data_IF_327586169496
#
_entry.id   IF_327586169496
#
_cell.length_a   1.000
_cell.length_b   1.000
_cell.length_c   1.000
_cell.angle_alpha   90.00
_cell.angle_beta   90.00
_cell.angle_gamma   90.00
#
_symmetry.space_group_name_H-M   'P 1'
#
loop_
_entity.id
_entity.type
_entity.pdbx_description
1 polymer ?
#
# COMPACT_ATOMS: atom_id res chain seq x y z
N UNK A 1 -32.64 15.63 -25.97
CA UNK A 1 -31.76 15.06 -24.88
C UNK A 1 -30.51 15.36 -25.50
N UNK A 2 -29.96 15.96 -25.07
CA UNK A 2 -28.74 16.44 -25.76
C UNK A 2 -27.16 15.54 -24.96
N UNK A 3 -26.65 14.96 -26.08
CA UNK A 3 -25.65 13.88 -26.21
C UNK A 3 -24.03 14.75 -25.56
N UNK A 4 -24.38 15.88 -25.65
CA UNK A 4 -22.97 16.12 -25.32
C UNK A 4 -23.40 16.40 -23.57
N UNK A 5 -23.99 17.33 -22.92
CA UNK A 5 -24.93 17.10 -21.62
C UNK A 5 -24.49 15.63 -20.88
N UNK A 6 -24.67 14.53 -21.77
CA UNK A 6 -25.16 13.10 -21.07
C UNK A 6 -23.19 12.79 -20.89
N UNK A 7 -22.66 13.10 -22.20
CA UNK A 7 -21.02 12.96 -22.06
C UNK A 7 -20.23 14.13 -21.12
N UNK A 8 -20.57 14.98 -20.69
CA UNK A 8 -20.01 16.16 -19.90
C UNK A 8 -20.42 15.71 -18.43
N UNK A 9 -21.47 15.30 -17.82
CA UNK A 9 -22.13 14.51 -16.74
C UNK A 9 -21.31 13.40 -16.61
N UNK A 10 -21.02 12.61 -17.51
CA UNK A 10 -19.85 11.10 -17.54
C UNK A 10 -18.71 11.39 -17.15
N UNK A 11 -18.10 12.30 -17.56
CA UNK A 11 -16.64 12.92 -17.46
C UNK A 11 -16.74 13.74 -16.08
N UNK A 12 -17.35 14.34 -15.62
CA UNK A 12 -17.55 14.57 -14.39
C UNK A 12 -17.39 13.86 -13.13
N UNK A 13 -18.52 12.96 -13.51
CA UNK A 13 -18.42 11.90 -12.28
C UNK A 13 -17.19 11.01 -12.60
N UNK A 14 -16.77 10.50 -13.83
CA UNK A 14 -15.49 9.67 -13.61
C UNK A 14 -14.46 10.39 -13.07
N UNK A 15 -14.30 11.79 -13.08
CA UNK A 15 -12.97 12.48 -12.48
C UNK A 15 -13.41 12.40 -10.98
N UNK A 16 -14.53 12.66 -10.40
CA UNK A 16 -14.73 12.39 -8.80
C UNK A 16 -14.76 10.98 -8.35
N UNK A 17 -14.78 10.06 -8.81
CA UNK A 17 -14.36 8.81 -8.74
C UNK A 17 -13.58 8.69 -8.57
N UNK A 18 -12.69 8.69 -9.67
CA UNK A 18 -10.91 8.63 -9.68
C UNK A 18 -10.15 9.16 -8.68
N UNK A 19 -10.98 10.75 -8.47
CA UNK A 19 -10.03 11.56 -7.50
C UNK A 19 -10.33 10.86 -6.37
N UNK A 20 -11.84 10.43 -6.02
CA UNK A 20 -11.96 10.11 -4.82
C UNK A 20 -11.25 8.78 -3.98
N UNK A 21 -10.96 7.79 -5.03
CA UNK A 21 -10.20 6.63 -4.87
C UNK A 21 -8.89 6.82 -4.63
N UNK A 22 -8.27 7.77 -5.36
CA UNK A 22 -7.10 8.05 -5.51
C UNK A 22 -6.45 8.70 -3.61
N UNK A 23 -7.19 9.32 -2.95
CA UNK A 23 -7.21 10.22 -1.67
C UNK A 23 -7.63 9.03 -0.80
N UNK A 24 -8.57 8.03 -1.04
CA UNK A 24 -9.03 7.48 -0.11
C UNK A 24 -7.89 6.05 0.24
N UNK A 25 -6.95 6.10 -0.77
CA UNK A 25 -6.24 5.02 -0.91
C UNK A 25 -4.79 5.59 -0.23
N UNK A 26 -4.29 6.91 -0.36
CA UNK A 26 -3.60 7.72 0.46
C UNK A 26 -3.84 7.89 1.55
N UNK A 27 -5.00 8.35 1.85
CA UNK A 27 -5.28 8.09 3.03
C UNK A 27 -5.39 7.22 4.57
N UNK A 28 -6.00 5.78 3.44
CA UNK A 28 -5.78 4.92 4.19
C UNK A 28 -4.07 3.81 4.70
N UNK A 29 -3.53 3.92 3.33
CA UNK A 29 -2.18 3.88 3.16
C UNK A 29 -1.10 4.46 4.55
N UNK A 30 -1.52 5.43 5.02
CA UNK A 30 -0.70 6.75 6.04
C UNK A 30 -1.12 6.20 7.09
N UNK A 31 -2.99 6.03 7.16
CA UNK A 31 -3.47 5.43 8.70
C UNK A 31 -3.00 3.85 8.64
N UNK A 32 -2.84 2.84 7.67
CA UNK A 32 -2.24 2.02 7.95
C UNK A 32 -0.70 1.90 8.25
N UNK A 33 0.02 2.58 7.58
CA UNK A 33 1.45 2.52 8.31
C UNK A 33 1.81 3.16 9.44
N UNK A 34 1.28 4.27 10.40
CA UNK A 34 0.85 4.62 11.42
C UNK A 34 0.88 3.81 12.54
N UNK A 35 -0.06 2.84 12.12
CA UNK A 35 -1.02 1.74 13.01
C UNK A 35 0.39 0.73 13.13
N UNK A 36 0.75 0.14 11.93
CA UNK A 36 1.66 -0.67 11.95
C UNK A 36 2.49 0.08 12.84
N UNK A 37 3.63 1.02 12.44
CA UNK A 37 4.72 1.80 13.17
C UNK A 37 4.38 1.72 14.56
N UNK A 38 3.76 1.97 15.61
CA UNK A 38 2.86 1.84 16.25
C UNK A 38 2.85 0.59 16.82
N UNK A 39 2.20 -0.40 16.56
CA UNK A 39 2.10 -1.72 16.99
C UNK A 39 3.54 -2.43 17.11
N UNK A 40 4.17 -2.07 15.82
CA UNK A 40 6.01 -2.52 15.94
C UNK A 40 6.95 -1.90 17.24
N UNK A 41 6.50 -0.35 16.91
CA UNK A 41 7.37 0.01 18.52
C UNK A 41 6.81 -0.58 19.80
N UNK A 42 5.97 -0.69 19.93
CA UNK A 42 5.35 -1.34 21.16
C UNK A 42 5.67 -2.82 21.32
N UNK A 43 6.00 -3.66 20.30
CA UNK A 43 5.79 -4.78 20.78
C UNK A 43 7.44 -4.81 20.97
N UNK A 44 8.14 -4.56 20.21
CA UNK A 44 9.72 -4.47 19.53
C UNK A 44 10.25 -3.85 21.33
N UNK A 45 9.41 -2.67 21.48
CA UNK A 45 9.78 -2.22 23.07
C UNK A 45 9.32 -2.82 24.38
N UNK A 46 8.74 -4.14 24.07
CA UNK A 46 8.33 -5.22 24.90
C UNK A 46 9.46 -6.30 24.67
N UNK A 47 9.72 -6.28 23.85
CA UNK A 47 10.89 -7.57 24.02
C UNK A 47 12.19 -6.74 24.11
N UNK A 48 12.48 -5.59 24.90
CA UNK A 48 13.38 -4.93 24.57
C UNK A 48 15.11 -4.94 24.07
N UNK A 49 14.09 -4.76 22.42
CA UNK A 49 15.33 -4.35 21.31
C UNK A 49 15.95 -3.32 21.36
N UNK A 50 16.83 -2.91 21.45
CA UNK A 50 17.48 -1.34 21.50
C UNK A 50 17.01 -0.85 19.64
N UNK A 51 16.08 1.14 20.10
CA UNK A 51 16.11 1.45 19.28
C UNK A 51 14.00 0.99 18.72
N UNK A 52 14.00 0.48 19.60
CA UNK A 52 12.20 -0.06 19.12
C UNK A 52 11.50 0.95 18.40
N UNK A 53 11.54 2.03 19.03
CA UNK A 53 10.68 3.33 18.62
C UNK A 53 10.46 3.38 16.96
N UNK A 54 12.68 4.09 16.78
CA UNK A 54 13.09 4.24 15.75
C UNK A 54 12.63 3.24 14.63
N UNK A 55 13.04 1.76 15.06
CA UNK A 55 12.33 0.41 14.10
C UNK A 55 11.23 0.47 13.60
N UNK A 56 10.65 0.82 14.84
CA UNK A 56 9.06 0.59 14.64
C UNK A 56 8.29 2.01 13.40
N UNK A 57 8.77 2.83 13.77
CA UNK A 57 8.78 3.91 12.83
C UNK A 57 9.19 3.62 11.37
N UNK A 58 10.25 3.11 11.09
CA UNK A 58 11.10 2.67 9.96
C UNK A 58 10.10 1.90 9.32
N UNK A 59 9.64 0.93 10.20
CA UNK A 59 8.80 -0.41 9.22
C UNK A 59 7.22 0.48 9.16
N UNK A 60 6.83 0.97 9.58
CA UNK A 60 5.52 1.46 9.70
C UNK A 60 5.88 2.84 7.85
N UNK A 61 6.71 3.36 7.98
CA UNK A 61 7.08 4.13 6.65
C UNK A 61 7.26 3.09 6.01
N UNK A 62 8.48 2.49 5.69
CA UNK A 62 8.66 1.77 4.61
C UNK A 62 6.94 0.79 4.37
N UNK A 63 6.08 0.71 5.48
CA UNK A 63 4.96 -0.05 4.80
C UNK A 63 3.74 0.59 3.71
N UNK A 64 4.16 2.38 3.87
CA UNK A 64 3.82 2.81 2.88
C UNK A 64 4.12 2.29 1.01
N UNK A 65 4.86 1.72 1.18
CA UNK A 65 5.33 0.89 -0.42
C UNK A 65 5.09 -0.76 -0.22
N UNK A 66 3.76 -0.61 -0.96
CA UNK A 66 3.65 -2.48 -0.62
C UNK A 66 4.71 -3.52 -1.45
N UNK A 67 4.48 -4.19 -0.12
CA UNK A 67 6.02 -5.55 -0.73
C UNK A 67 6.76 -5.06 -0.66
N UNK A 68 7.58 -4.68 -1.29
CA UNK A 68 8.98 -4.10 -1.16
C UNK A 68 9.50 -3.28 0.00
N UNK A 69 8.77 -2.15 0.48
CA UNK A 69 8.86 -1.41 1.96
C UNK A 69 9.16 -2.56 2.97
N UNK A 70 8.03 -3.31 2.99
CA UNK A 70 8.23 -4.75 4.46
C UNK A 70 9.17 -5.50 4.48
N UNK A 71 9.51 -5.83 3.38
CA UNK A 71 11.00 -6.67 2.91
C UNK A 71 11.86 -5.68 3.14
N UNK A 72 12.42 -4.58 2.73
CA UNK A 72 13.52 -3.65 3.25
C UNK A 72 13.35 -3.59 4.97
N UNK A 73 12.37 -3.04 4.95
CA UNK A 73 12.36 -2.53 6.24
C UNK A 73 12.99 -3.86 7.66
N UNK A 74 12.25 -5.14 7.34
CA UNK A 74 12.86 -6.15 8.18
C UNK A 74 14.34 -6.00 7.54
N UNK A 75 14.66 -6.36 6.52
CA UNK A 75 16.06 -6.38 6.67
C UNK A 75 17.31 -5.75 7.40
N UNK A 76 16.67 -4.14 7.10
CA UNK A 76 17.59 -3.55 8.32
C UNK A 76 17.18 -3.28 9.53
N UNK A 77 16.09 -3.67 9.98
CA UNK A 77 15.86 -4.09 11.48
C UNK A 77 16.47 -5.25 11.81
N UNK A 78 17.00 -6.26 11.29
CA UNK A 78 17.38 -7.45 11.59
C UNK A 78 19.02 -6.99 11.93
N UNK A 79 19.83 -6.37 10.39
CA UNK A 79 20.87 -5.80 10.66
C UNK A 79 20.75 -5.14 11.89
N UNK A 80 20.05 -4.33 12.34
CA UNK A 80 20.73 -3.16 13.21
C UNK A 80 20.22 -3.96 14.90
N UNK A 81 19.70 -4.97 14.30
CA UNK A 81 19.15 -5.91 15.87
C UNK A 81 20.35 -6.72 15.84
N UNK A 82 20.91 -7.36 15.39
CA UNK A 82 22.04 -8.25 15.50
C UNK A 82 23.29 -7.53 15.97
N UNK A 83 23.45 -6.29 15.75
CA UNK A 83 24.91 -5.27 15.58
C UNK A 83 24.31 -4.93 17.35
N UNK A 84 23.07 -4.68 17.29
CA UNK A 84 22.66 -4.08 18.72
C UNK A 84 22.58 -5.02 20.10
N UNK A 85 21.92 -5.96 19.92
CA UNK A 85 21.38 -7.20 20.63
C UNK A 85 21.81 -8.65 20.70
N UNK A 86 22.68 -8.60 19.07
CA UNK A 86 22.92 -10.23 18.98
C UNK A 86 21.86 -11.09 18.09
N UNK A 87 22.45 -12.19 17.81
CA UNK A 87 21.27 -12.89 16.83
C UNK A 87 20.34 -13.52 17.12
N UNK A 88 20.21 -13.87 18.44
CA UNK A 88 19.28 -14.56 19.17
C UNK A 88 17.98 -13.36 19.25
N UNK A 89 18.33 -12.54 19.68
CA UNK A 89 17.09 -11.09 19.90
C UNK A 89 16.74 -10.50 18.37
N UNK A 90 17.79 -10.72 17.17
CA UNK A 90 17.68 -10.54 16.06
C UNK A 90 15.99 -11.54 15.64
N UNK A 91 16.26 -12.55 15.70
CA UNK A 91 15.70 -13.79 15.36
C UNK A 91 14.53 -13.84 16.37
N UNK A 92 14.05 -13.57 17.35
CA UNK A 92 12.91 -13.51 18.02
C UNK A 92 12.33 -12.36 17.75
N UNK A 93 12.80 -10.92 17.06
CA UNK A 93 12.55 -9.48 16.87
C UNK A 93 11.80 -10.05 15.32
N UNK A 94 12.69 -10.61 14.40
CA UNK A 94 12.09 -11.24 13.29
C UNK A 94 10.68 -11.63 13.23
N UNK A 95 10.57 -12.69 14.02
CA UNK A 95 9.45 -13.40 14.11
C UNK A 95 8.12 -13.04 14.67
N UNK A 96 8.60 -11.72 15.36
CA UNK A 96 7.21 -11.15 15.92
C UNK A 96 6.92 -9.88 15.29
N UNK A 97 8.13 -9.35 14.40
CA UNK A 97 7.13 -8.63 13.22
C UNK A 97 6.98 -9.38 11.89
N UNK A 98 7.70 -10.75 11.74
CA UNK A 98 6.94 -11.37 11.02
C UNK A 98 4.97 -11.60 10.51
N UNK A 99 5.03 -12.23 11.99
CA UNK A 99 4.22 -12.30 12.69
C UNK A 99 2.77 -10.93 12.75
N UNK A 100 3.38 -9.76 13.05
CA UNK A 100 2.58 -8.54 12.75
C UNK A 100 2.47 -7.99 11.24
N UNK A 101 3.42 -8.49 10.56
CA UNK A 101 3.20 -8.28 9.33
C UNK A 101 1.96 -9.30 8.43
N UNK A 102 2.03 -10.43 8.87
CA UNK A 102 0.71 -11.64 8.74
C UNK A 102 -0.79 -10.54 9.22
N UNK A 103 -0.36 -10.54 10.30
CA UNK A 103 -2.43 -9.81 11.03
C UNK A 103 -2.61 -8.55 10.15
N UNK A 104 -1.55 -8.18 9.89
CA UNK A 104 -1.60 -6.54 8.78
C UNK A 104 -1.82 -6.33 7.48
N UNK A 105 -1.64 -7.26 7.09
CA UNK A 105 -2.18 -8.04 5.67
C UNK A 105 -3.05 -9.13 5.68
N UNK A 106 -3.68 -9.08 6.80
CA UNK A 106 -4.64 -10.64 6.59
C UNK A 106 -6.10 -9.91 7.43
N UNK A 107 -5.52 -9.09 8.30
CA UNK A 107 -6.90 -8.10 9.20
C UNK A 107 -6.57 -6.79 9.23
N UNK A 108 -5.85 -6.37 9.41
CA UNK A 108 -5.80 -4.98 9.50
C UNK A 108 -5.76 -4.11 8.14
N UNK A 109 -4.98 -4.32 7.52
CA UNK A 109 -4.69 -3.47 5.35
C UNK A 109 -6.54 -4.10 4.93
N UNK A 110 -7.37 -5.33 5.02
CA UNK A 110 -8.46 -4.77 4.31
C UNK A 110 -9.09 -4.66 5.01
N UNK A 111 -9.51 -4.22 6.14
CA UNK A 111 -10.09 -3.26 6.90
C UNK A 111 -10.30 -1.83 6.90
N UNK A 112 -8.84 -1.59 6.32
CA UNK A 112 -8.72 0.12 6.45
C UNK A 112 -8.68 0.27 5.14
N UNK A 113 -8.49 -0.42 3.85
CA UNK A 113 -8.50 0.00 2.59
C UNK A 113 -9.87 -0.34 2.17
N UNK A 114 -10.37 -1.47 2.76
CA UNK A 114 -11.66 -2.21 2.26
C UNK A 114 -11.45 -2.78 0.54
N UNK A 115 -12.29 -3.28 0.22
CA UNK A 115 -12.63 -3.58 -1.12
C UNK A 115 -12.75 -2.80 -2.03
N UNK A 116 -12.59 -1.62 -2.03
CA UNK A 116 -12.39 -0.65 -2.77
C UNK A 116 -11.34 -0.67 -4.28
N UNK A 117 -10.66 -2.06 -3.99
CA UNK A 117 -9.68 -1.80 -4.99
C UNK A 117 -9.25 -3.11 -5.28
N UNK A 118 -9.85 -4.08 -5.94
CA UNK A 118 -9.84 -4.99 -6.95
C UNK A 118 -9.21 -5.40 -8.06
N UNK A 119 -7.42 -4.81 -7.22
CA UNK A 119 -6.24 -4.95 -8.33
C UNK A 119 -5.37 -6.35 -8.05
N UNK A 120 -5.33 -6.89 -8.92
CA UNK A 120 -4.72 -8.67 -8.51
C UNK A 120 -3.30 -7.80 -8.12
N UNK A 121 -2.68 -8.81 -7.21
CA UNK A 121 -1.10 -8.49 -6.49
C UNK A 121 -0.34 -8.80 -7.68
N UNK A 122 -0.45 -8.98 -8.87
CA UNK A 122 0.72 -8.90 -9.97
C UNK A 122 0.83 -7.58 -10.32
N UNK A 123 -0.52 -6.89 -11.10
CA UNK A 123 -0.61 -5.56 -11.26
C UNK A 123 0.07 -4.53 -10.47
N UNK A 124 -0.32 -5.02 -8.97
CA UNK A 124 0.90 -3.92 -7.98
C UNK A 124 2.06 -4.05 -7.91
N UNK A 125 2.71 -5.21 -7.63
CA UNK A 125 4.17 -5.55 -7.88
C UNK A 125 4.45 -4.79 -9.29
N UNK A 126 3.77 -5.18 -10.36
CA UNK A 126 4.27 -4.65 -11.69
C UNK A 126 4.47 -3.25 -12.09
N UNK A 127 3.40 -2.89 -11.29
CA UNK A 127 3.13 -1.07 -11.01
C UNK A 127 4.19 -0.43 -9.97
N UNK A 128 4.69 -1.03 -9.04
CA UNK A 128 5.72 -0.76 -8.03
C UNK A 128 7.12 -0.63 -8.93
N UNK A 129 6.83 -1.79 -9.00
CA UNK A 129 8.92 -2.40 -10.18
C UNK A 129 8.46 -0.92 -10.97
N UNK A 130 7.47 -0.78 -11.82
CA UNK A 130 8.16 0.20 -12.63
C UNK A 130 8.10 1.67 -12.34
N UNK A 131 7.16 1.79 -11.68
CA UNK A 131 6.78 3.65 -10.28
C UNK A 131 8.33 3.80 -10.15
N UNK A 132 9.02 2.53 -9.48
CA UNK A 132 10.89 2.18 -8.91
C UNK A 132 11.54 2.50 -10.07
N UNK A 133 11.51 2.10 -11.05
CA UNK A 133 12.43 2.22 -11.81
C UNK A 133 12.77 3.43 -12.34
N UNK A 134 11.87 4.38 -13.07
CA UNK A 134 11.04 5.66 -13.49
C UNK A 134 11.26 6.67 -12.49
N UNK A 135 10.42 6.75 -11.53
CA UNK A 135 10.33 7.70 -10.77
C UNK A 135 11.17 7.71 -8.73
N UNK A 136 11.67 6.29 -8.61
CA UNK A 136 12.39 6.02 -7.43
C UNK A 136 10.87 5.96 -6.17
N UNK A 137 11.44 5.78 -5.17
CA UNK A 137 10.51 5.76 -4.33
C UNK A 137 9.24 6.23 -4.09
N UNK A 138 9.16 7.81 -4.41
CA UNK A 138 7.89 8.45 -4.87
C UNK A 138 7.09 7.82 -5.52
N UNK A 139 7.42 7.13 -7.01
CA UNK A 139 7.08 6.32 -8.22
C UNK A 139 6.49 4.82 -7.22
N UNK A 140 7.66 3.97 -6.45
CA UNK A 140 6.49 3.11 -5.87
C UNK A 140 5.40 3.31 -4.89
N UNK A 141 5.76 4.46 -4.16
CA UNK A 141 4.12 4.86 -3.54
C UNK A 141 3.13 5.20 -4.45
N UNK A 142 3.49 5.96 -5.41
CA UNK A 142 2.18 6.38 -6.20
C UNK A 142 1.82 5.57 -7.07
N UNK A 143 2.82 4.52 -7.33
CA UNK A 143 2.04 3.34 -8.33
C UNK A 143 0.71 2.65 -8.23
N UNK A 144 0.59 1.92 -7.14
CA UNK A 144 -0.87 1.75 -6.82
C UNK A 144 -1.92 2.61 -6.93
N UNK A 145 -1.99 3.80 -6.67
CA UNK A 145 -3.09 4.47 -7.09
C UNK A 145 -3.38 4.92 -8.80
N UNK A 146 -2.18 5.26 -8.62
CA UNK A 146 -2.26 5.27 -10.38
C UNK A 146 -2.19 4.15 -11.46
N UNK A 147 -1.86 3.19 -10.60
CA UNK A 147 -3.02 1.61 -11.46
C UNK A 147 -4.16 1.40 -11.07
N UNK A 148 -4.32 1.94 -9.91
CA UNK A 148 -5.46 1.79 -9.70
C UNK A 148 -6.57 2.53 -10.99
N UNK A 149 -6.19 4.24 -10.83
CA UNK A 149 -7.12 5.14 -11.37
C UNK A 149 -7.12 4.55 -12.99
N UNK A 150 -5.72 4.03 -13.78
CA UNK A 150 -5.75 3.30 -15.03
C UNK A 150 -6.78 2.06 -15.06
N UNK A 151 -6.56 1.44 -14.24
CA UNK A 151 -7.81 0.38 -14.22
C UNK A 151 -9.15 0.55 -14.55
N UNK A 152 -9.48 1.44 -13.93
CA UNK A 152 -10.63 2.27 -13.66
C UNK A 152 -11.16 2.76 -15.01
N UNK A 153 -10.24 3.44 -15.64
CA UNK A 153 -10.46 4.40 -16.46
C UNK A 153 -10.82 3.11 -17.90
N UNK A 154 -9.67 2.31 -18.22
CA UNK A 154 -9.99 0.72 -19.02
C UNK A 154 -11.20 -0.01 -18.98
N UNK A 155 -11.58 -0.06 -17.74
CA UNK A 155 -12.75 -1.03 -17.57
C UNK A 155 -14.25 0.04 -17.87
N UNK A 156 -13.88 1.02 -17.67
CA UNK A 156 -15.11 2.27 -18.07
C UNK A 156 -14.91 1.96 -19.42
N UNK A 157 -13.97 1.81 -20.26
CA UNK A 157 -14.10 2.56 -21.84
C UNK A 157 -14.17 1.05 -22.42
N UNK A 158 -14.14 -0.24 -21.78
CA UNK A 158 -14.55 -1.60 -22.31
C UNK A 158 -16.51 -1.65 -22.03
N UNK A 159 -16.69 -1.33 -20.79
CA UNK A 159 -18.49 -1.45 -21.00
C UNK A 159 -18.88 -0.59 -21.82
N UNK A 160 -18.28 0.83 -21.91
CA UNK A 160 -18.95 1.88 -23.19
C UNK A 160 -18.87 1.27 -24.04
N UNK A 161 -17.98 0.18 -24.95
CA UNK A 161 -17.76 0.02 -26.16
C UNK A 161 -18.76 -1.35 -26.29
N UNK A 162 -19.29 -2.06 -24.94
CA UNK A 162 -20.06 -3.17 -24.90
C UNK A 162 -21.72 -2.68 -25.21
N UNK A 163 -21.81 -1.77 -24.02
CA UNK A 163 -23.36 -1.25 -24.67
C UNK A 163 -23.45 -0.52 -26.02
N UNK A 164 -22.55 -0.10 -26.61
CA UNK A 164 -22.29 0.21 -27.81
C UNK A 164 -22.73 -0.74 -29.20
N UNK A 165 -22.22 -1.86 -28.87
CA UNK A 165 -22.31 -3.03 -29.62
C UNK A 165 -23.33 -4.17 -29.13
N UNK A 166 -24.36 -3.55 -28.16
CA UNK A 166 -25.91 -4.19 -28.39
C UNK A 166 -25.81 -5.68 -27.49
N UNK A 167 -24.32 -6.05 -27.12
CA UNK A 167 -24.25 -7.25 -26.53
C UNK A 167 -24.65 -7.13 -24.72
#
# INVERSE_FOLDING_TARGET
RDPEMSRGLGDVYKRQKSNSVFFKFLTSQVLDAILVGVLVSVALSILQVKYAVLLGFMIGLFNLIPYFGAIVAVVIAILITVLTGGIGKALLMTVVVVILQQIDANIINPKIVGDSLEISQLLVIFAVTLGGAYFGVIGMFLAVPVATVIKLVIEDFIEEREKSKGI
#
